data_IF_652621055269
#
_entry.id   IF_652621055269
#
_cell.length_a   1.000
_cell.length_b   1.000
_cell.length_c   1.000
_cell.angle_alpha   90.00
_cell.angle_beta   90.00
_cell.angle_gamma   90.00
#
_symmetry.space_group_name_H-M   'P 1'
#
loop_
_entity.id
_entity.type
_entity.pdbx_description
1 polymer ?
#
# COMPACT_ATOMS: atom_id res chain seq x y z
N UNK A 1 71.02 71.73 -44.00
CA UNK A 1 71.37 72.19 -42.43
C UNK A 1 70.93 71.68 -41.60
N UNK A 2 71.49 71.04 -41.14
CA UNK A 2 71.81 70.58 -39.55
C UNK A 2 71.23 70.02 -38.91
N UNK A 3 71.50 69.42 -38.39
CA UNK A 3 72.05 68.69 -36.63
C UNK A 3 71.12 68.79 -35.79
N UNK A 4 71.28 67.98 -34.58
CA UNK A 4 71.67 67.21 -33.75
C UNK A 4 71.39 66.29 -33.18
N UNK A 5 71.46 65.44 -32.73
CA UNK A 5 71.46 64.14 -31.98
C UNK A 5 71.38 64.51 -30.24
N UNK A 6 70.57 64.24 -29.48
CA UNK A 6 70.65 63.49 -27.92
C UNK A 6 70.10 62.17 -27.98
N UNK A 7 71.50 61.24 -27.52
CA UNK A 7 70.83 59.88 -26.74
C UNK A 7 71.15 59.65 -25.50
N UNK A 8 69.81 59.65 -24.98
CA UNK A 8 69.89 59.43 -23.37
C UNK A 8 69.39 57.63 -23.01
N UNK A 9 69.89 57.39 -22.22
CA UNK A 9 69.91 55.71 -22.25
C UNK A 9 68.82 55.04 -21.22
N UNK A 10 67.98 54.12 -21.10
CA UNK A 10 67.03 53.83 -20.76
C UNK A 10 67.55 52.62 -20.18
N UNK A 11 68.12 53.15 -18.75
CA UNK A 11 67.80 51.92 -17.62
C UNK A 11 67.20 52.15 -16.21
N UNK A 12 66.82 51.43 -15.90
CA UNK A 12 65.82 50.71 -14.72
C UNK A 12 64.44 50.97 -14.94
N UNK A 13 63.84 49.62 -14.77
CA UNK A 13 62.83 49.12 -15.12
C UNK A 13 62.34 47.85 -15.47
N UNK A 14 63.10 46.79 -14.51
CA UNK A 14 62.67 45.52 -15.16
C UNK A 14 63.15 44.17 -13.65
N UNK A 15 62.68 44.80 -12.66
CA UNK A 15 62.52 44.30 -11.44
C UNK A 15 61.85 43.63 -10.67
N UNK A 16 60.40 44.19 -10.50
CA UNK A 16 59.42 44.56 -9.80
C UNK A 16 57.77 43.67 -10.16
N UNK A 17 57.97 42.68 -11.08
CA UNK A 17 56.63 41.88 -11.53
C UNK A 17 56.98 40.18 -11.44
N UNK A 18 57.19 39.64 -10.50
CA UNK A 18 56.74 37.82 -10.63
C UNK A 18 56.42 37.55 -9.46
N UNK A 19 56.13 38.06 -8.38
CA UNK A 19 55.63 38.08 -6.63
C UNK A 19 54.02 38.36 -6.78
N UNK A 20 53.78 38.87 -7.74
CA UNK A 20 51.96 39.20 -7.17
C UNK A 20 51.05 38.02 -7.83
N UNK A 21 51.70 37.72 -9.12
CA UNK A 21 51.09 36.31 -9.54
C UNK A 21 50.78 35.08 -9.25
N UNK A 22 52.07 34.61 -8.80
CA UNK A 22 51.83 33.25 -7.62
C UNK A 22 51.16 33.16 -6.40
N UNK A 23 50.58 34.44 -5.52
CA UNK A 23 49.62 34.30 -4.72
C UNK A 23 48.58 34.21 -4.94
N UNK A 24 47.71 35.25 -6.10
CA UNK A 24 46.58 34.59 -6.71
C UNK A 24 46.10 33.48 -7.40
N UNK A 25 47.60 32.59 -8.00
CA UNK A 25 46.77 31.56 -8.59
C UNK A 25 46.71 30.17 -7.48
N UNK A 26 47.48 30.68 -6.44
CA UNK A 26 47.53 29.21 -5.03
C UNK A 26 46.13 29.40 -4.49
N UNK A 27 45.63 30.95 -4.33
CA UNK A 27 44.12 31.27 -3.67
C UNK A 27 43.31 30.58 -4.18
N UNK A 28 43.31 30.95 -5.93
CA UNK A 28 42.13 30.56 -6.75
C UNK A 28 42.10 28.95 -6.88
N UNK A 29 43.08 28.10 -6.57
CA UNK A 29 43.25 26.44 -6.66
C UNK A 29 42.75 26.34 -5.42
N UNK A 30 43.16 26.70 -4.37
CA UNK A 30 42.04 26.17 -2.63
C UNK A 30 40.80 26.62 -2.74
N UNK A 31 40.26 27.79 -3.14
CA UNK A 31 38.88 27.79 -3.30
C UNK A 31 38.21 27.29 -4.65
N UNK A 32 38.72 26.14 -5.58
CA UNK A 32 38.14 25.69 -6.48
C UNK A 32 38.53 24.62 -5.98
N UNK A 33 39.34 24.16 -5.26
CA UNK A 33 39.27 22.47 -4.74
C UNK A 33 38.53 22.51 -3.59
N UNK A 34 38.20 23.47 -2.42
CA UNK A 34 37.25 23.78 -1.64
C UNK A 34 36.03 23.73 -2.27
N UNK A 35 35.69 24.37 -3.12
CA UNK A 35 34.03 24.47 -4.03
C UNK A 35 33.80 23.04 -4.36
N UNK A 36 34.42 22.23 -5.16
CA UNK A 36 34.23 20.69 -5.79
C UNK A 36 34.43 20.00 -4.33
N UNK A 37 35.13 20.30 -3.28
CA UNK A 37 34.81 18.75 -2.24
C UNK A 37 33.44 19.40 -1.59
N UNK A 38 32.86 20.49 -1.36
CA UNK A 38 31.50 20.69 -0.74
C UNK A 38 30.50 19.93 -1.98
N UNK A 39 30.65 20.14 -2.93
CA UNK A 39 29.47 19.94 -4.07
C UNK A 39 29.25 18.38 -4.36
N UNK A 40 30.58 17.83 -3.73
CA UNK A 40 29.97 16.05 -3.58
C UNK A 40 29.59 15.65 -2.60
N UNK A 41 29.55 16.39 -1.34
CA UNK A 41 28.64 16.32 -0.33
C UNK A 41 27.08 16.47 -0.89
N UNK A 42 26.22 16.74 -1.52
CA UNK A 42 25.32 16.72 -2.45
C UNK A 42 24.87 15.21 -2.96
N UNK A 43 25.14 14.38 -1.84
CA UNK A 43 25.02 12.76 -2.00
C UNK A 43 23.47 12.73 -2.81
N UNK A 44 23.02 12.03 -4.04
CA UNK A 44 21.90 11.71 -4.52
C UNK A 44 21.19 10.82 -3.26
N UNK A 45 20.49 11.33 -2.62
CA UNK A 45 19.42 11.03 -1.71
C UNK A 45 18.40 10.74 -3.01
N UNK A 46 18.53 9.49 -3.35
CA UNK A 46 17.15 8.51 -3.85
C UNK A 46 15.96 9.19 -3.86
N UNK A 47 14.91 9.42 -4.32
CA UNK A 47 13.14 10.06 -3.85
C UNK A 47 12.79 9.14 -3.03
N UNK A 48 12.33 9.71 -2.37
CA UNK A 48 11.62 9.02 -1.31
C UNK A 48 10.37 8.79 -2.44
N UNK A 49 10.09 6.79 -2.49
CA UNK A 49 9.05 6.51 -3.16
C UNK A 49 7.89 6.56 -2.15
N UNK A 50 6.84 6.87 -2.66
CA UNK A 50 5.33 7.36 -1.54
C UNK A 50 4.69 5.91 -2.05
N UNK A 51 4.49 5.20 -0.99
CA UNK A 51 2.80 3.76 -1.14
C UNK A 51 1.92 4.74 -2.31
N UNK A 52 1.44 3.73 -2.70
CA UNK A 52 0.28 3.92 -3.88
C UNK A 52 -1.02 3.70 -3.01
N UNK A 53 -1.51 4.29 -2.43
CA UNK A 53 -3.00 4.60 -1.90
C UNK A 53 -4.01 4.06 -2.78
N UNK A 54 -4.71 3.02 -2.21
CA UNK A 54 -6.00 2.33 -3.19
C UNK A 54 -6.80 3.13 -2.71
N UNK A 55 -8.03 3.75 -3.83
CA UNK A 55 -9.02 4.34 -3.64
C UNK A 55 -10.37 3.64 -3.44
N UNK A 56 -11.26 3.33 -2.95
CA UNK A 56 -12.71 3.03 -3.03
C UNK A 56 -13.97 3.40 -3.95
N UNK A 57 -14.10 2.65 -4.35
CA UNK A 57 -15.43 3.26 -5.23
C UNK A 57 -16.98 4.05 -4.53
N UNK A 58 -16.45 4.07 -3.75
CA UNK A 58 -17.75 4.64 -2.72
C UNK A 58 -17.91 5.92 -2.80
N UNK A 59 -18.97 6.78 -2.95
CA UNK A 59 -19.57 8.49 -2.43
C UNK A 59 -19.06 8.66 -1.38
N UNK A 60 -19.20 7.49 -0.39
CA UNK A 60 -19.28 8.38 1.04
C UNK A 60 -18.22 7.20 1.35
N UNK A 61 -17.47 7.86 2.77
CA UNK A 61 -16.48 6.32 3.49
C UNK A 61 -17.44 5.21 3.82
N UNK A 62 -17.12 4.21 3.95
CA UNK A 62 -17.44 2.67 4.59
C UNK A 62 -16.56 2.55 5.23
N UNK A 63 -17.75 1.63 6.12
CA UNK A 63 -16.80 0.60 7.51
C UNK A 63 -17.11 -0.44 6.68
N UNK A 64 -15.59 -0.82 7.10
CA UNK A 64 -15.45 -2.33 6.69
C UNK A 64 -14.81 -3.35 8.49
N UNK A 65 -15.51 -4.41 8.06
CA UNK A 65 -14.74 -5.40 9.39
C UNK A 65 -14.37 -6.46 9.19
N UNK A 66 -13.59 -6.62 9.65
CA UNK A 66 -12.52 -8.32 9.02
C UNK A 66 -12.86 -9.46 9.92
N UNK A 67 -13.06 -10.21 9.86
CA UNK A 67 -13.58 -11.55 10.76
C UNK A 67 -12.08 -12.63 10.70
N UNK A 68 -11.55 -13.14 11.58
CA UNK A 68 -10.55 -14.08 12.00
C UNK A 68 -10.28 -15.05 10.73
N UNK A 69 -9.66 -14.94 9.96
CA UNK A 69 -9.38 -16.26 8.51
C UNK A 69 -9.52 -17.44 9.33
N UNK A 70 -10.07 -18.24 8.39
CA UNK A 70 -9.95 -19.42 8.65
C UNK A 70 -8.50 -20.38 7.71
N UNK A 71 -8.08 -21.09 8.49
CA UNK A 71 -6.97 -21.93 7.93
C UNK A 71 -7.10 -23.37 7.60
N UNK A 72 -7.18 -23.14 6.34
CA UNK A 72 -7.33 -24.49 5.47
C UNK A 72 -6.01 -24.51 4.12
N UNK A 73 -4.27 -23.70 4.93
CA UNK A 73 -3.15 -24.17 4.48
C UNK A 73 -2.90 -25.69 4.72
N UNK A 74 -3.05 -26.66 5.53
CA UNK A 74 -2.76 -27.68 6.20
C UNK A 74 -1.98 -27.51 7.06
N UNK A 75 -1.04 -25.81 7.24
CA UNK A 75 -0.20 -25.51 7.95
C UNK A 75 -0.57 -25.17 9.53
N UNK A 76 -0.22 -26.31 10.65
CA UNK A 76 -1.12 -25.63 12.13
C UNK A 76 -0.82 -24.24 12.44
N UNK A 77 0.21 -24.11 12.34
CA UNK A 77 1.09 -22.95 13.40
C UNK A 77 0.74 -21.48 12.39
N UNK A 78 -0.13 -21.21 11.46
CA UNK A 78 -0.90 -20.05 10.35
C UNK A 78 -1.92 -19.66 11.69
N UNK A 79 -1.59 -18.29 12.25
CA UNK A 79 -2.38 -17.61 12.86
C UNK A 79 -3.12 -16.83 12.06
N UNK A 80 -4.51 -17.01 11.68
CA UNK A 80 -5.89 -16.57 10.92
C UNK A 80 -6.07 -15.27 11.71
N UNK A 81 -6.20 -15.10 12.84
CA UNK A 81 -6.15 -13.33 13.67
C UNK A 81 -5.04 -12.60 13.51
N UNK A 82 -3.61 -13.23 13.17
CA UNK A 82 -2.70 -12.46 12.47
C UNK A 82 -2.43 -11.90 11.15
N UNK A 83 -3.39 -12.84 10.11
CA UNK A 83 -3.70 -12.98 8.92
C UNK A 83 -4.82 -11.44 8.55
N UNK A 84 -5.92 -12.07 9.42
CA UNK A 84 -6.88 -10.57 9.39
C UNK A 84 -7.02 -9.28 9.94
N UNK A 85 -5.86 -9.03 10.99
CA UNK A 85 -5.43 -8.10 11.29
C UNK A 85 -4.14 -7.44 10.11
N UNK A 86 -3.24 -8.14 9.33
CA UNK A 86 -2.96 -7.45 8.30
C UNK A 86 -3.89 -6.89 7.37
N UNK A 87 -4.99 -7.63 6.67
CA UNK A 87 -5.93 -7.28 6.21
C UNK A 87 -6.62 -5.64 6.56
N UNK A 88 -7.08 -5.62 7.99
CA UNK A 88 -7.35 -4.28 8.26
C UNK A 88 -6.37 -3.35 8.45
N UNK A 89 -5.11 -3.51 8.74
CA UNK A 89 -3.82 -2.54 8.68
C UNK A 89 -3.70 -2.07 6.61
N UNK A 90 -4.24 -2.67 5.82
CA UNK A 90 -4.32 -2.28 4.74
C UNK A 90 -5.52 -1.79 3.94
N UNK A 91 -6.74 -2.61 4.91
CA UNK A 91 -8.16 -1.64 4.15
C UNK A 91 -7.75 -0.60 4.77
N UNK A 92 -7.56 0.36 6.65
CA UNK A 92 -7.36 0.91 6.80
C UNK A 92 -6.96 2.53 5.75
N UNK A 93 -5.52 1.77 5.27
CA UNK A 93 -5.02 2.77 4.34
C UNK A 93 -5.85 3.18 3.08
N UNK A 94 -6.62 2.50 2.83
CA UNK A 94 -7.77 2.62 1.84
C UNK A 94 -8.20 3.97 1.45
N UNK A 95 -8.02 5.02 0.81
CA UNK A 95 -8.81 6.37 0.46
C UNK A 95 -10.91 5.88 0.79
N UNK A 96 -11.41 6.31 1.69
CA UNK A 96 -13.33 6.62 1.43
C UNK A 96 -13.30 4.96 2.01
N UNK A 97 -12.61 4.26 2.55
CA UNK A 97 -12.74 3.06 3.66
C UNK A 97 -12.07 3.78 5.10
N UNK A 98 -12.99 2.88 6.16
CA UNK A 98 -12.38 2.98 7.15
C UNK A 98 -12.26 1.54 7.54
N UNK A 99 -11.20 0.81 8.28
CA UNK A 99 -11.40 -0.33 8.89
C UNK A 99 -11.89 -0.67 10.26
N UNK A 100 -12.39 -2.00 10.98
CA UNK A 100 -12.70 -1.55 12.65
C UNK A 100 -11.68 -2.70 12.76
N UNK A 101 -11.40 -2.17 13.88
CA UNK A 101 -10.21 -2.72 14.61
C UNK A 101 -10.53 -4.47 15.26
N UNK A 102 -9.44 -5.50 14.40
CA UNK A 102 -9.89 -6.60 14.70
C UNK A 102 -10.79 -6.95 16.27
N UNK A 103 -10.10 -6.63 17.30
CA UNK A 103 -10.80 -6.56 18.69
C UNK A 103 -12.33 -6.05 19.23
N UNK A 104 -12.77 -5.71 18.10
CA UNK A 104 -14.04 -5.29 17.83
C UNK A 104 -14.98 -6.11 17.39
N UNK A 105 -14.56 -6.31 17.00
CA UNK A 105 -15.55 -7.85 15.31
C UNK A 105 -15.02 -8.76 16.39
N UNK A 106 -13.99 -9.19 17.09
CA UNK A 106 -14.13 -10.23 18.05
C UNK A 106 -15.03 -10.60 19.16
N UNK A 107 -14.76 -9.17 19.83
CA UNK A 107 -16.20 -8.69 20.93
C UNK A 107 -17.31 -9.03 20.41
N UNK A 108 -17.84 -8.50 19.29
CA UNK A 108 -19.29 -8.82 18.65
C UNK A 108 -19.09 -10.44 18.40
N UNK A 109 -18.54 -11.23 17.79
CA UNK A 109 -18.77 -11.99 17.73
C UNK A 109 -18.95 -13.33 18.91
N UNK A 110 -17.99 -12.79 19.67
CA UNK A 110 -18.62 -13.57 21.34
C UNK A 110 -19.72 -13.25 21.90
N UNK A 111 -20.17 -12.06 21.72
CA UNK A 111 -21.31 -11.87 22.39
C UNK A 111 -22.39 -12.41 21.28
N UNK A 112 -22.17 -12.80 20.28
CA UNK A 112 -23.36 -13.41 19.56
C UNK A 112 -23.27 -15.29 19.36
N UNK A 113 -22.25 -15.43 20.45
CA UNK A 113 -21.69 -16.76 20.58
C UNK A 113 -21.25 -17.50 19.11
N UNK A 114 -20.73 -16.78 18.51
CA UNK A 114 -19.89 -16.91 16.80
C UNK A 114 -18.53 -17.51 17.09
N UNK A 115 -18.26 -18.26 16.92
CA UNK A 115 -16.65 -18.99 16.40
C UNK A 115 -16.24 -18.17 15.20
N UNK A 116 -17.17 -18.33 14.51
CA UNK A 116 -17.00 -18.38 12.45
C UNK A 116 -18.26 -17.85 12.53
N UNK A 117 -18.39 -17.50 11.19
CA UNK A 117 -19.13 -16.78 10.67
C UNK A 117 -19.09 -17.77 8.94
N UNK A 118 -20.41 -18.79 9.51
CA UNK A 118 -20.65 -20.14 8.52
C UNK A 118 -21.65 -19.66 6.89
N UNK A 119 -22.47 -18.42 7.27
CA UNK A 119 -23.48 -17.97 6.43
C UNK A 119 -24.15 -16.59 6.28
N UNK A 120 -24.76 -16.20 5.01
CA UNK A 120 -24.90 -14.89 4.73
C UNK A 120 -25.52 -14.54 5.94
N UNK A 121 -27.11 -14.69 6.93
CA UNK A 121 -27.50 -14.74 7.78
C UNK A 121 -26.84 -14.67 8.98
N UNK A 122 -25.75 -14.96 9.40
CA UNK A 122 -24.64 -14.76 10.78
C UNK A 122 -23.96 -13.53 10.02
N UNK A 123 -23.52 -13.45 8.75
CA UNK A 123 -22.50 -12.14 7.95
C UNK A 123 -23.52 -10.99 8.46
N UNK A 124 -24.75 -11.09 8.20
CA UNK A 124 -25.55 -9.52 8.67
C UNK A 124 -25.53 -9.18 10.09
N UNK A 125 -25.93 -10.25 10.56
CA UNK A 125 -26.35 -10.11 12.12
C UNK A 125 -24.95 -9.45 12.88
N UNK A 126 -23.81 -9.94 12.63
CA UNK A 126 -22.79 -9.37 12.99
C UNK A 126 -22.32 -7.90 12.16
N UNK A 127 -22.56 -8.07 11.22
CA UNK A 127 -22.59 -6.56 10.15
C UNK A 127 -23.66 -5.73 10.95
N UNK A 128 -24.83 -5.73 11.29
CA UNK A 128 -25.41 -5.03 12.49
C UNK A 128 -25.01 -4.81 13.10
N UNK A 129 -24.55 -5.28 14.12
CA UNK A 129 -23.90 -5.34 15.48
C UNK A 129 -22.90 -4.57 15.40
N UNK A 130 -22.26 -4.34 14.20
CA UNK A 130 -20.83 -3.46 14.26
C UNK A 130 -21.46 -2.15 13.92
N UNK A 131 -21.95 -2.19 13.60
CA UNK A 131 -22.68 -1.30 12.51
C UNK A 131 -21.56 -0.98 11.30
N UNK A 132 -21.26 -1.91 10.59
CA UNK A 132 -20.58 -2.17 9.80
C UNK A 132 -20.94 -1.92 8.18
N UNK A 133 -20.58 -1.03 7.31
CA UNK A 133 -21.21 -1.70 5.64
C UNK A 133 -20.81 -2.74 4.60
N UNK A 134 -19.55 -3.31 5.31
CA UNK A 134 -19.12 -4.47 5.15
C UNK A 134 -17.90 -5.27 5.66
N UNK A 135 -18.39 -6.88 5.42
CA UNK A 135 -17.72 -7.77 6.32
C UNK A 135 -16.88 -9.04 5.63
N UNK A 136 -15.71 -8.40 5.61
CA UNK A 136 -14.61 -9.33 5.10
C UNK A 136 -14.44 -10.78 5.55
N UNK A 137 -14.48 -11.36 5.09
CA UNK A 137 -14.61 -13.21 5.19
C UNK A 137 -13.13 -13.34 4.81
N UNK A 138 -12.35 -14.90 5.15
CA UNK A 138 -10.98 -14.51 4.83
C UNK A 138 -10.52 -16.27 4.92
N UNK A 139 -10.42 -17.12 4.39
CA UNK A 139 -9.60 -18.52 4.28
C UNK A 139 -7.99 -18.27 3.79
N UNK A 140 -7.12 -18.99 4.25
CA UNK A 140 -5.80 -18.93 4.26
C UNK A 140 -5.26 -20.48 3.63
N UNK A 141 -5.33 -20.68 1.98
CA UNK A 141 -5.30 -21.53 0.76
C UNK A 141 -3.67 -21.65 0.92
N UNK A 142 -3.08 -21.39 1.44
CA UNK A 142 -1.62 -21.63 1.04
C UNK A 142 -1.01 -20.88 1.94
N UNK A 143 0.15 -21.50 2.58
CA UNK A 143 1.41 -21.10 3.91
C UNK A 143 2.67 -21.67 3.65
N UNK A 144 4.06 -20.98 3.33
CA UNK A 144 5.21 -21.66 3.61
C UNK A 144 5.80 -20.42 3.86
N UNK A 145 6.13 -20.24 5.22
CA UNK A 145 7.76 -19.43 5.22
C UNK A 145 8.67 -19.48 5.38
N UNK A 146 9.02 -20.67 4.80
CA UNK A 146 10.48 -20.67 3.73
C UNK A 146 10.80 -19.95 3.08
N UNK A 147 12.33 -19.02 2.68
CA UNK A 147 12.14 -18.86 1.10
C UNK A 147 12.20 -20.03 0.20
N UNK A 148 11.55 -19.88 -0.75
CA UNK A 148 10.70 -19.03 -1.53
C UNK A 148 9.78 -19.30 -0.58
N UNK A 149 9.41 -18.05 -0.68
CA UNK A 149 7.74 -17.67 0.30
C UNK A 149 6.66 -17.94 -0.47
N UNK A 150 5.60 -18.93 -0.13
CA UNK A 150 4.40 -18.39 -0.40
C UNK A 150 3.23 -18.11 0.50
N UNK A 151 2.54 -17.41 0.00
CA UNK A 151 0.98 -17.14 0.38
C UNK A 151 -0.18 -17.19 -0.07
N UNK A 152 -1.27 -17.98 -0.13
CA UNK A 152 -2.27 -18.16 -0.63
C UNK A 152 -3.83 -18.05 0.36
N UNK A 153 -4.60 -16.93 -0.36
CA UNK A 153 -6.07 -16.80 0.55
C UNK A 153 -7.02 -16.71 -0.22
N UNK A 154 -7.92 -16.77 -0.10
CA UNK A 154 -9.39 -16.27 -0.55
C UNK A 154 -9.95 -15.55 -0.16
N UNK A 155 -10.58 -14.62 -0.24
CA UNK A 155 -11.02 -13.37 0.69
C UNK A 155 -12.68 -12.85 0.08
N UNK A 156 -13.81 -13.14 0.36
CA UNK A 156 -14.97 -12.42 0.04
C UNK A 156 -15.73 -10.97 0.61
N UNK A 157 -15.66 -9.99 0.47
CA UNK A 157 -16.87 -8.46 0.73
C UNK A 157 -18.12 -9.35 1.33
N UNK A 158 -18.98 -9.33 2.05
CA UNK A 158 -20.82 -9.21 2.02
C UNK A 158 -20.52 -7.55 2.29
N UNK A 159 -21.34 -6.77 1.18
CA UNK A 159 -21.84 -5.34 1.23
C UNK A 159 -22.68 -5.38 1.94
N UNK A 160 -23.41 -4.43 2.86
CA UNK A 160 -24.55 -3.87 2.73
C UNK A 160 -25.32 -3.24 1.80
N UNK A 161 -26.10 -3.54 0.80
CA UNK A 161 -26.76 -2.79 -0.27
C UNK A 161 -27.01 -1.59 -0.05
N UNK A 162 -26.79 -0.57 -0.92
CA UNK A 162 -27.21 0.65 -1.08
C UNK A 162 -28.18 1.56 -0.27
N UNK A 163 -29.34 0.99 -0.08
CA UNK A 163 -30.34 1.58 0.97
C UNK A 163 -30.23 1.87 1.83
N UNK A 164 -28.65 0.80 2.65
CA UNK A 164 -28.86 1.69 4.09
C UNK A 164 -30.34 0.87 5.07
N UNK A 165 -30.80 0.43 4.40
CA UNK A 165 -32.04 -0.08 4.84
C UNK A 165 -32.14 -1.83 4.89
N UNK A 166 -32.06 -2.40 5.99
CA UNK A 166 -32.85 -3.88 6.19
C UNK A 166 -34.02 -3.94 5.42
N UNK A 167 -33.63 -4.32 3.98
CA UNK A 167 -35.04 -4.79 3.56
C UNK A 167 -34.72 -6.27 4.85
N UNK A 168 -35.82 -6.17 5.56
CA UNK A 168 -36.07 -6.97 6.44
C UNK A 168 -36.63 -7.92 5.31
N UNK A 169 -35.97 -9.49 5.46
CA UNK A 169 -36.25 -10.16 4.27
C UNK A 169 -37.88 -10.41 4.61
N UNK A 170 -38.58 -9.53 3.34
CA UNK A 170 -39.87 -9.78 3.15
C UNK A 170 -40.10 -11.43 3.47
N UNK A 171 -40.71 -12.57 4.44
CA UNK A 171 -40.59 -13.61 4.30
C UNK A 171 -41.63 -14.12 3.32
N UNK A 172 -42.68 -13.05 2.98
CA UNK A 172 -43.28 -13.29 2.01
C UNK A 172 -43.01 -13.69 0.46
N UNK A 173 -41.80 -12.72 0.24
CA UNK A 173 -41.14 -13.29 -0.87
C UNK A 173 -40.42 -14.68 -0.71
N UNK A 174 -40.22 -15.36 0.34
CA UNK A 174 -39.79 -16.88 0.71
C UNK A 174 -41.15 -17.62 0.06
N UNK A 175 -42.07 -17.16 0.15
CA UNK A 175 -43.50 -17.67 -0.22
C UNK A 175 -44.02 -18.09 -1.30
N UNK A 176 -43.17 -17.76 -2.22
CA UNK A 176 -43.60 -17.22 -3.77
C UNK A 176 -43.05 -18.72 -4.60
N UNK A 177 -44.43 -19.41 -5.46
CA UNK A 177 -43.70 -20.48 -5.76
C UNK A 177 -42.26 -20.30 -7.22
N UNK A 178 -41.67 -20.76 -6.73
CA UNK A 178 -40.76 -21.05 -7.58
C UNK A 178 -40.40 -20.64 -9.45
N UNK A 179 -41.39 -20.55 -10.00
CA UNK A 179 -41.01 -19.71 -11.02
C UNK A 179 -40.92 -18.11 -11.20
N UNK A 180 -40.46 -17.72 -10.05
CA UNK A 180 -40.06 -15.93 -9.91
C UNK A 180 -39.13 -15.73 -9.12
N UNK A 181 -38.16 -17.00 -8.76
CA UNK A 181 -37.43 -16.48 -7.70
C UNK A 181 -35.99 -16.72 -8.69
N UNK A 182 -35.95 -16.18 -9.77
CA UNK A 182 -34.35 -15.98 -10.98
C UNK A 182 -33.88 -14.61 -9.94
N UNK A 183 -34.87 -13.74 -9.78
CA UNK A 183 -34.52 -12.10 -9.38
C UNK A 183 -33.67 -12.51 -7.82
N UNK A 184 -34.40 -13.16 -6.99
CA UNK A 184 -33.81 -13.03 -5.54
C UNK A 184 -32.66 -14.10 -5.39
N UNK A 185 -32.14 -14.61 -6.27
CA UNK A 185 -30.53 -15.16 -6.07
C UNK A 185 -29.88 -14.35 -7.10
N UNK A 186 -29.81 -13.75 -7.82
CA UNK A 186 -29.10 -12.83 -8.31
C UNK A 186 -28.94 -11.43 -7.87
N UNK A 187 -30.11 -10.76 -7.35
CA UNK A 187 -29.98 -10.13 -6.66
C UNK A 187 -28.85 -10.01 -4.73
N UNK A 188 -29.15 -11.18 -4.31
CA UNK A 188 -28.15 -11.76 -3.30
C UNK A 188 -26.49 -11.93 -3.79
N UNK A 189 -26.64 -12.72 -4.93
CA UNK A 189 -25.04 -12.69 -5.43
C UNK A 189 -24.23 -11.18 -5.83
N UNK A 190 -25.36 -9.85 -5.98
CA UNK A 190 -24.30 -9.03 -6.12
C UNK A 190 -24.33 -8.27 -4.91
N UNK A 191 -24.42 -8.78 -3.94
CA UNK A 191 -24.19 -8.01 -2.60
C UNK A 191 -22.37 -8.66 -2.09
N UNK A 192 -21.81 -9.42 -2.97
CA UNK A 192 -20.91 -10.51 -2.48
C UNK A 192 -19.40 -10.25 -3.35
N UNK A 193 -18.75 -9.63 -3.19
CA UNK A 193 -17.19 -9.73 -3.91
C UNK A 193 -16.01 -10.42 -3.86
N UNK A 194 -15.61 -11.36 -4.11
CA UNK A 194 -14.52 -12.50 -4.03
C UNK A 194 -13.42 -12.24 -4.82
N UNK A 195 -12.04 -12.39 -4.20
CA UNK A 195 -11.11 -12.56 -4.82
C UNK A 195 -10.20 -13.42 -3.88
N UNK A 196 -9.34 -14.63 -5.00
CA UNK A 196 -8.36 -15.35 -4.45
C UNK A 196 -7.12 -15.59 -5.39
N UNK A 197 -6.01 -15.85 -4.95
CA UNK A 197 -4.73 -15.68 -5.14
C UNK A 197 -3.68 -16.37 -4.33
N UNK A 198 -2.78 -16.90 -5.06
CA UNK A 198 -1.77 -17.51 -4.66
C UNK A 198 -0.68 -16.76 -4.89
N UNK A 199 0.36 -16.33 -3.96
CA UNK A 199 1.27 -15.83 -4.00
C UNK A 199 2.83 -16.43 -4.06
N UNK A 200 3.82 -16.44 -5.16
CA UNK A 200 4.62 -17.42 -5.09
C UNK A 200 6.01 -16.56 -5.18
N UNK A 201 6.76 -16.79 -4.36
CA UNK A 201 8.00 -15.90 -4.20
C UNK A 201 9.32 -16.58 -5.16
N UNK A 202 8.54 -17.55 -6.15
CA UNK A 202 9.50 -17.97 -7.71
C UNK A 202 8.82 -17.17 -8.33
N UNK A 203 7.45 -16.57 -8.51
CA UNK A 203 7.41 -16.23 -9.55
C UNK A 203 7.83 -14.28 -10.12
N UNK A 204 8.08 -14.14 -11.16
CA UNK A 204 8.47 -12.51 -11.57
C UNK A 204 7.45 -11.73 -11.36
N UNK A 205 6.19 -12.14 -11.47
CA UNK A 205 5.44 -11.31 -11.24
C UNK A 205 4.54 -11.19 -10.23
N UNK A 206 5.01 -11.82 -9.00
CA UNK A 206 4.59 -11.62 -7.43
C UNK A 206 5.29 -10.37 -7.57
N UNK A 207 6.60 -11.39 -7.78
CA UNK A 207 7.98 -10.39 -7.26
C UNK A 207 7.87 -9.04 -7.83
N UNK A 208 7.72 -8.99 -9.19
CA UNK A 208 7.62 -7.42 -9.56
C UNK A 208 6.68 -6.25 -8.63
N UNK A 209 5.43 -6.94 -8.68
CA UNK A 209 4.46 -6.51 -7.76
C UNK A 209 4.95 -5.99 -6.05
N UNK A 210 5.56 -7.14 -5.54
CA UNK A 210 5.98 -7.14 -4.05
C UNK A 210 7.07 -5.97 -4.26
N UNK A 211 7.71 -5.63 -5.37
CA UNK A 211 8.58 -4.68 -5.08
C UNK A 211 7.78 -3.30 -5.18
N UNK A 212 7.23 -2.89 -5.65
CA UNK A 212 6.52 -1.79 -6.29
C UNK A 212 5.73 -1.84 -4.97
N UNK A 213 5.24 -2.34 -4.08
CA UNK A 213 4.52 -2.83 -3.10
C UNK A 213 5.16 -2.28 -1.98
N UNK A 214 6.50 -2.71 -1.76
CA UNK A 214 7.39 -2.73 -1.09
C UNK A 214 8.57 -1.12 -0.89
N UNK A 215 8.22 -0.60 -2.14
CA UNK A 215 8.81 1.05 -2.30
C UNK A 215 7.97 1.64 -1.93
N UNK A 216 8.13 2.33 -0.94
CA UNK A 216 7.61 3.79 -0.15
C UNK A 216 7.05 2.92 0.76
N UNK A 217 6.79 1.30 1.00
CA UNK A 217 6.28 1.23 2.96
C UNK A 217 7.72 0.94 3.29
N UNK A 218 9.28 -0.02 2.83
CA UNK A 218 9.80 0.03 3.28
C UNK A 218 10.46 0.78 4.60
N UNK A 219 11.12 0.71 5.33
CA UNK A 219 12.21 1.67 6.39
C UNK A 219 13.05 1.63 5.83
N UNK A 220 13.33 3.54 5.87
CA UNK A 220 14.15 4.28 5.11
C UNK A 220 15.68 3.23 5.93
N UNK A 221 15.97 3.30 6.79
CA UNK A 221 16.77 2.65 7.89
C UNK A 221 16.92 0.76 8.42
N UNK A 222 16.31 0.70 7.48
CA UNK A 222 16.51 -0.95 7.33
C UNK A 222 17.46 -1.28 6.61
N UNK A 223 18.28 -2.11 6.85
CA UNK A 223 20.07 -2.91 6.17
C UNK A 223 19.16 -3.67 5.00
N UNK A 224 17.78 -4.69 4.82
CA UNK A 224 17.36 -4.93 4.13
C UNK A 224 16.46 -3.69 3.36
N UNK A 225 16.05 -3.27 3.60
CA UNK A 225 15.01 -2.34 2.16
C UNK A 225 13.60 -2.94 2.38
N UNK A 226 13.76 -2.84 1.03
CA UNK A 226 12.07 -3.72 -0.09
C UNK A 226 12.82 -5.21 -0.22
N UNK A 227 14.23 -5.59 0.34
CA UNK A 227 14.00 -7.05 0.38
C UNK A 227 13.68 -7.63 1.71
N UNK A 228 12.76 -7.14 2.86
CA UNK A 228 12.59 -7.93 3.92
C UNK A 228 11.37 -8.57 3.39
N UNK A 229 10.58 -7.88 2.71
CA UNK A 229 9.34 -8.32 1.54
C UNK A 229 9.25 -9.63 1.43
N UNK A 230 10.03 -10.12 1.10
CA UNK A 230 10.68 -11.33 0.22
C UNK A 230 11.30 -12.20 1.24
N UNK A 231 11.67 -12.14 2.52
CA UNK A 231 12.10 -13.17 3.94
C UNK A 231 11.39 -13.17 4.71
N UNK A 232 10.54 -12.42 4.91
CA UNK A 232 9.39 -12.30 6.34
C UNK A 232 8.27 -12.42 5.70
N UNK A 233 7.19 -13.71 6.15
CA UNK A 233 6.32 -14.22 6.02
C UNK A 233 5.24 -12.93 6.05
N UNK A 234 5.48 -12.61 7.24
CA UNK A 234 4.39 -11.24 7.82
C UNK A 234 4.57 -10.41 6.78
N UNK A 235 5.49 -9.51 6.26
CA UNK A 235 5.34 -8.89 5.30
C UNK A 235 4.54 -9.39 3.77
N UNK A 236 5.09 -10.40 3.62
CA UNK A 236 4.94 -10.88 2.03
C UNK A 236 3.41 -11.14 2.31
N UNK A 237 2.67 -11.57 3.39
CA UNK A 237 1.09 -11.72 3.40
C UNK A 237 0.36 -10.44 3.68
N UNK A 238 1.24 -9.30 4.40
CA UNK A 238 0.70 -8.02 4.47
C UNK A 238 0.39 -7.35 2.36
N UNK A 239 1.61 -7.59 1.62
CA UNK A 239 1.67 -7.21 0.21
C UNK A 239 0.30 -8.37 -0.37
N UNK A 240 0.33 -9.54 -0.08
CA UNK A 240 -0.61 -10.50 -0.25
C UNK A 240 -2.39 -9.64 0.00
N UNK A 241 -2.09 -9.43 1.57
CA UNK A 241 -3.31 -8.35 1.82
C UNK A 241 -3.94 -6.81 1.05
N UNK A 242 -3.12 -6.61 0.72
CA UNK A 242 -2.78 -5.40 -0.58
C UNK A 242 -3.61 -5.49 -1.53
N UNK A 243 -3.03 -6.60 -2.46
CA UNK A 243 -3.47 -7.02 -3.66
C UNK A 243 -5.04 -7.72 -3.66
N UNK A 244 -5.34 -8.70 -2.79
CA UNK A 244 -6.59 -9.07 -2.45
C UNK A 244 -7.10 -8.31 -2.09
N UNK A 245 -7.18 -6.92 -1.22
CA UNK A 245 -7.95 -5.65 -0.97
C UNK A 245 -8.08 -4.82 -2.24
N UNK A 246 -7.28 -4.70 -3.37
CA UNK A 246 -6.96 -3.87 -4.47
C UNK A 246 -8.21 -5.20 -5.54
N UNK A 247 -7.96 -6.33 -5.10
CA UNK A 247 -8.74 -7.15 -6.15
C UNK A 247 -10.83 -6.72 -5.73
N UNK A 248 -10.81 -6.75 -4.54
CA UNK A 248 -11.90 -6.54 -3.96
C UNK A 248 -12.49 -5.29 -4.28
N UNK A 249 -11.95 -4.86 -3.97
CA UNK A 249 -12.18 -2.98 -4.68
C UNK A 249 -12.21 -3.16 -6.16
N UNK A 250 -11.77 -3.42 -6.82
CA UNK A 250 -11.68 -4.02 -8.65
C UNK A 250 -13.29 -4.47 -8.68
N UNK A 251 -13.46 -5.83 -7.83
CA UNK A 251 -14.93 -6.15 -7.97
C UNK A 251 -16.22 -5.49 -7.38
N UNK A 252 -15.94 -4.30 -6.20
CA UNK A 252 -17.10 -3.59 -5.52
C UNK A 252 -17.50 -2.82 -6.76
N UNK A 253 -16.72 -1.75 -7.47
CA UNK A 253 -16.41 -0.85 -9.15
C UNK A 253 -16.78 -1.71 -9.77
N UNK A 254 -16.53 -2.65 -10.09
CA UNK A 254 -17.44 -3.44 -11.06
C UNK A 254 -19.16 -3.82 -10.58
N UNK A 255 -19.55 -3.94 -9.64
CA UNK A 255 -20.66 -4.16 -9.11
C UNK A 255 -21.47 -3.52 -9.16
N UNK A 256 -20.89 -1.90 -8.69
CA UNK A 256 -21.75 -0.48 -9.18
C UNK A 256 -21.61 -0.27 -10.14
N UNK A 257 -21.14 -0.48 -10.86
CA UNK A 257 -20.81 -0.04 -12.61
C UNK A 257 -20.17 1.20 -12.63
N UNK A 258 -19.19 1.25 -11.87
CA UNK A 258 -18.40 2.40 -11.62
C UNK A 258 -16.81 2.08 -12.13
N UNK A 259 -15.93 2.99 -12.45
CA UNK A 259 -14.34 2.94 -12.63
C UNK A 259 -14.14 2.73 -11.69
N UNK A 260 -13.28 2.09 -11.07
CA UNK A 260 -11.77 2.20 -10.03
C UNK A 260 -11.12 3.09 -10.26
N UNK A 261 -11.19 4.01 -8.99
CA UNK A 261 -10.36 5.29 -9.09
C UNK A 261 -9.13 5.13 -8.82
N UNK A 262 -8.05 5.52 -9.85
CA UNK A 262 -6.75 5.32 -9.80
C UNK A 262 -6.19 5.90 -8.55
N UNK A 263 -5.31 4.98 -7.93
CA UNK A 263 -4.48 5.06 -6.45
C UNK A 263 -3.71 6.17 -6.75
N UNK A 264 -4.00 7.02 -5.55
CA UNK A 264 -2.96 8.25 -5.46
C UNK A 264 -1.89 8.51 -4.83
N UNK A 265 -0.48 8.58 -5.18
CA UNK A 265 0.54 8.65 -4.12
C UNK A 265 0.10 9.91 -3.29
N UNK A 266 0.39 9.54 -1.53
CA UNK A 266 0.41 10.53 -0.77
C UNK A 266 0.88 11.58 -1.14
N UNK A 267 0.19 12.57 -1.16
CA UNK A 267 0.77 13.72 -0.40
C UNK A 267 1.50 14.16 1.13
N UNK A 268 2.77 14.91 0.29
CA UNK A 268 3.49 15.17 1.74
C UNK A 268 3.07 15.98 2.59
N UNK A 269 2.92 15.03 3.80
CA UNK A 269 2.62 15.76 5.37
C UNK A 269 3.34 17.08 4.98
N UNK A 270 2.93 18.01 4.77
CA UNK A 270 3.30 19.72 4.78
C UNK A 270 3.34 19.87 6.57
N UNK A 271 4.82 19.89 6.69
CA UNK A 271 5.22 20.14 8.16
C UNK A 271 4.65 21.57 8.81
N UNK A 272 3.17 21.92 9.56
CA UNK A 272 3.08 23.22 9.87
C UNK A 272 4.10 23.59 10.99
#
# INVERSE_FOLDING_TARGET
>A
MGRFNAYIPNIVASRLAPLASRAFARTGVHLAVLGFGLASLVGCQKPLQRPIVLKAPYETERVWAVVPFANESGVSQVDGMAVADRFVSEIEQVDGLRALPLNRTLAAMRSLGMTNVRDLQQAYTLMRTLQADGLVLGTITEWDPYKPLRFGAAVEVVSAGENGQNKALDLNELTMPTAESTGGAATARAEISQGSRIFDGRSNETLLELERYALGRASADSALGPKAYEIRIDLFSRFGAYVLTRDLLEQEAARLGVALPEGRAERPIEKQ
#
